data_IF_414051017947
#
_entry.id   IF_414051017947
#
_cell.length_a   1.000
_cell.length_b   1.000
_cell.length_c   1.000
_cell.angle_alpha   90.00
_cell.angle_beta   90.00
_cell.angle_gamma   90.00
#
_symmetry.space_group_name_H-M   'P 1'
#
loop_
_entity.id
_entity.type
_entity.pdbx_description
1 polymer ?
#
# COMPACT_ATOMS: atom_id res chain seq x y z
N UNK A 1 2.53 1.77 -12.01
CA UNK A 1 2.57 1.74 -10.89
C UNK A 1 2.97 2.70 -10.31
N UNK A 2 2.56 3.50 -9.52
CA UNK A 2 3.05 4.82 -8.58
C UNK A 2 2.31 5.11 -7.50
N UNK A 3 3.19 5.70 -6.40
CA UNK A 3 2.62 6.46 -5.40
C UNK A 3 1.53 7.15 -5.37
N UNK A 4 0.19 6.04 -4.61
CA UNK A 4 -1.14 6.77 -3.89
C UNK A 4 -1.71 5.74 -5.04
N UNK A 5 -1.42 5.04 -5.76
CA UNK A 5 -2.05 3.75 -6.35
C UNK A 5 -3.01 2.73 -5.67
N UNK A 6 -3.95 2.55 -5.84
CA UNK A 6 -4.92 1.54 -5.00
C UNK A 6 -4.68 -0.26 -5.83
N UNK A 7 -4.26 -0.86 -4.92
CA UNK A 7 -4.09 -2.39 -6.08
C UNK A 7 -4.55 -3.38 -5.05
N UNK A 8 -5.93 -4.10 -5.63
CA UNK A 8 -5.84 -5.22 -5.01
C UNK A 8 -5.20 -6.62 -5.52
N UNK A 9 -4.39 -6.96 -4.62
CA UNK A 9 -3.76 -8.10 -5.07
C UNK A 9 -4.07 -9.17 -4.63
N UNK A 10 -4.18 -10.22 -5.59
CA UNK A 10 -4.81 -11.86 -5.58
C UNK A 10 -3.26 -12.55 -5.56
N UNK A 11 -3.86 -13.73 -5.13
CA UNK A 11 -2.60 -15.03 -6.08
C UNK A 11 -2.21 -14.48 -7.17
N UNK A 12 -2.78 -13.85 -8.15
CA UNK A 12 -2.26 -13.98 -8.91
C UNK A 12 -0.76 -12.77 -9.40
N UNK A 13 -0.64 -11.97 -8.51
CA UNK A 13 0.31 -11.29 -8.30
C UNK A 13 1.51 -11.90 -7.11
N UNK A 14 1.12 -12.56 -6.24
CA UNK A 14 2.03 -13.35 -5.51
C UNK A 14 1.20 -14.92 -4.74
N UNK A 15 1.62 -15.51 -4.73
CA UNK A 15 0.98 -17.21 -3.67
C UNK A 15 0.94 -16.25 -1.93
N UNK A 16 1.77 -15.40 -1.73
CA UNK A 16 1.59 -14.97 -0.68
C UNK A 16 0.23 -14.42 -0.26
N UNK A 17 -0.72 -13.87 -1.27
CA UNK A 17 -2.11 -13.57 -0.95
C UNK A 17 -3.11 -14.59 -1.39
N UNK A 18 -3.03 -15.64 -0.55
CA UNK A 18 -4.27 -16.68 -0.40
C UNK A 18 -5.21 -15.87 -0.51
N UNK A 19 -5.74 -15.09 0.90
CA UNK A 19 -6.83 -13.87 1.34
C UNK A 19 -6.58 -12.44 0.54
N UNK A 20 -6.95 -12.03 -0.53
CA UNK A 20 -6.63 -10.99 -1.18
C UNK A 20 -6.98 -10.15 -0.27
N UNK A 21 -6.19 -8.39 -0.66
CA UNK A 21 -6.17 -7.55 0.15
C UNK A 21 -5.88 -6.44 -0.80
N UNK A 22 -6.33 -5.39 -0.42
CA UNK A 22 -6.22 -4.36 -1.01
C UNK A 22 -5.46 -3.25 -0.26
N UNK A 23 -4.11 -2.79 -1.09
CA UNK A 23 -3.29 -1.51 -0.78
C UNK A 23 -3.06 -0.70 -1.31
N UNK A 24 -2.71 0.76 -0.63
CA UNK A 24 -2.49 1.55 -1.37
C UNK A 24 -0.73 1.82 -1.35
N UNK A 25 -0.03 2.32 -2.77
CA UNK A 25 1.23 2.36 -3.13
C UNK A 25 1.54 3.75 -2.32
N UNK A 26 3.05 3.16 -0.78
CA UNK A 26 3.74 4.80 -0.62
C UNK A 26 4.38 4.91 -1.46
N UNK A 27 5.33 3.88 -1.74
CA UNK A 27 7.03 3.94 -2.75
C UNK A 27 6.90 2.39 -3.77
N UNK A 28 7.62 2.87 -4.73
CA UNK A 28 8.06 1.77 -5.19
C UNK A 28 9.96 2.02 -5.00
N UNK A 29 10.19 0.83 -5.00
CA UNK A 29 11.48 0.53 -4.34
C UNK A 29 12.56 -0.35 -5.37
N UNK A 30 12.77 0.69 -6.21
CA UNK A 30 13.43 0.82 -7.31
C UNK A 30 14.86 0.49 -6.88
N UNK A 31 15.53 0.31 -5.99
CA UNK A 31 17.14 0.30 -5.34
C UNK A 31 17.22 -1.17 -4.69
N UNK A 32 15.97 -2.21 -5.14
CA UNK A 32 16.36 -3.38 -4.58
C UNK A 32 16.49 -4.31 -5.91
N UNK A 33 17.02 -5.29 -6.13
CA UNK A 33 17.06 -5.80 -6.92
C UNK A 33 15.95 -6.73 -7.47
N UNK A 34 15.37 -6.54 -7.99
CA UNK A 34 14.16 -7.09 -9.04
C UNK A 34 14.66 -8.46 -9.98
N UNK A 35 14.12 -9.90 -9.79
CA UNK A 35 14.55 -10.40 -10.35
C UNK A 35 12.80 -10.13 -11.83
N UNK A 36 13.33 -10.86 -13.13
CA UNK A 36 13.16 -10.48 -14.17
C UNK A 36 10.99 -10.57 -13.93
N UNK A 37 10.46 -8.87 -14.37
CA UNK A 37 9.34 -8.89 -14.13
C UNK A 37 8.74 -8.93 -12.50
N UNK A 38 9.24 -8.72 -11.54
CA UNK A 38 8.65 -8.62 -10.13
C UNK A 38 9.26 -7.44 -9.60
N UNK A 39 8.24 -6.93 -8.64
CA UNK A 39 8.84 -5.59 -7.59
C UNK A 39 7.90 -5.77 -6.28
N UNK A 40 9.43 -4.68 -6.08
CA UNK A 40 9.69 -4.48 -4.45
C UNK A 40 8.61 -3.29 -4.39
N UNK A 41 7.26 -2.93 -3.22
CA UNK A 41 6.62 -1.72 -3.05
C UNK A 41 6.43 -1.81 -1.48
N UNK A 42 6.37 -0.39 -0.97
CA UNK A 42 6.09 -0.17 0.57
C UNK A 42 4.45 -0.02 0.02
N UNK A 43 4.20 0.19 0.98
CA UNK A 43 2.52 -0.31 0.97
C UNK A 43 1.05 0.07 1.98
N UNK A 44 0.30 0.06 1.87
CA UNK A 44 -0.61 0.22 3.57
C UNK A 44 -1.56 -0.61 2.80
N UNK A 45 -2.09 -1.48 3.70
CA UNK A 45 -2.85 -2.39 3.43
C UNK A 45 -4.46 -1.38 4.15
N UNK A 46 -5.31 -1.81 3.36
CA UNK A 46 -6.63 -0.94 3.61
C UNK A 46 -7.53 -1.95 4.37
N UNK A 47 -8.43 -1.42 4.66
CA UNK A 47 -9.59 -2.32 5.30
C UNK A 47 -10.85 -2.15 4.31
N UNK A 48 -11.84 -2.93 4.46
CA UNK A 48 -13.23 -2.47 3.51
C UNK A 48 -13.62 -0.95 3.42
N UNK A 49 -13.14 -0.09 4.34
CA UNK A 49 -13.80 1.18 4.33
C UNK A 49 -12.84 2.13 3.46
N UNK A 50 -11.24 1.30 3.14
CA UNK A 50 -10.63 2.11 2.49
C UNK A 50 -9.61 2.87 3.11
N UNK A 51 -9.50 2.64 4.38
CA UNK A 51 -8.46 2.55 5.87
C UNK A 51 -7.69 2.18 6.35
N UNK A 52 -6.54 3.25 6.46
CA UNK A 52 -4.90 2.51 6.03
C UNK A 52 -4.72 1.53 7.80
N UNK A 53 -4.78 0.30 7.50
CA UNK A 53 -4.21 -0.28 8.82
C UNK A 53 -2.78 -1.00 9.38
N UNK A 54 -2.55 -1.12 8.26
CA UNK A 54 -1.25 -1.52 8.37
C UNK A 54 0.09 -1.05 7.48
N UNK A 55 0.88 -0.57 7.41
CA UNK A 55 1.92 -0.27 6.71
C UNK A 55 2.91 -1.77 6.24
N UNK A 56 3.41 -1.92 4.97
CA UNK A 56 3.61 -3.43 4.91
C UNK A 56 4.41 -3.17 3.48
N UNK A 57 5.54 -4.23 3.26
CA UNK A 57 6.56 -4.07 2.62
C UNK A 57 6.28 -5.12 1.61
N UNK A 58 6.10 -5.11 0.27
CA UNK A 58 5.84 -6.50 -0.74
C UNK A 58 6.51 -6.27 -1.55
N UNK A 59 6.64 -8.07 -1.93
CA UNK A 59 7.04 -8.45 -3.15
C UNK A 59 5.82 -9.01 -4.32
N UNK A 60 5.97 -9.00 -5.07
CA UNK A 60 4.82 -8.88 -6.22
C UNK A 60 5.10 -9.11 -7.73
N UNK A 61 4.40 -9.93 -8.45
CA UNK A 61 4.22 -9.43 -9.65
C UNK A 61 3.43 -8.18 -10.41
N UNK A 62 3.91 -7.45 -11.05
CA UNK A 62 2.70 -5.98 -11.51
C UNK A 62 1.81 -6.23 -12.61
N UNK A 63 2.07 -7.93 -12.86
CA UNK A 63 1.05 -7.88 -14.43
C UNK A 63 -0.43 -8.84 -13.56
N UNK A 64 -0.02 -9.07 -12.76
CA UNK A 64 -1.39 -10.23 -11.35
C UNK A 64 -1.76 -9.11 -10.78
N UNK A 65 -1.13 -7.52 -10.54
CA UNK A 65 -2.28 -7.09 -9.87
C UNK A 65 -3.10 -6.09 -10.41
N UNK A 66 -4.25 -5.79 -9.86
CA UNK A 66 -5.66 -5.11 -10.53
C UNK A 66 -5.29 -3.25 -9.95
N UNK A 67 -5.31 -2.40 -10.28
CA UNK A 67 -5.54 -1.43 -10.14
C UNK A 67 -7.05 -1.42 -9.84
N UNK A 68 -7.25 -0.85 -8.76
CA UNK A 68 -8.75 0.06 -8.30
C UNK A 68 -8.73 1.23 -8.59
N UNK A 69 -10.09 2.21 -9.21
CA UNK A 69 -10.09 3.29 -9.62
C UNK A 69 -10.52 4.08 -8.09
N UNK A 70 -9.65 5.08 -7.22
CA UNK A 70 -9.91 5.45 -6.54
C UNK A 70 -11.22 5.94 -6.12
N UNK A 71 -11.59 5.11 -5.33
CA UNK A 71 -13.18 5.56 -4.51
C UNK A 71 -13.44 6.67 -3.70
N UNK A 72 -14.22 7.69 -3.64
CA UNK A 72 -13.61 8.88 -3.06
C UNK A 72 -13.48 9.00 -1.97
N UNK A 73 -12.07 10.31 -1.99
CA UNK A 73 -11.40 9.98 -0.81
C UNK A 73 -11.99 10.34 0.46
N UNK A 74 -12.18 9.55 1.43
CA UNK A 74 -12.37 9.89 2.83
C UNK A 74 -11.03 10.92 3.80
N UNK A 75 -11.04 12.08 4.03
CA UNK A 75 -10.00 12.43 4.56
C UNK A 75 -10.03 11.72 6.16
N UNK A 76 -8.91 10.96 5.68
CA UNK A 76 -8.38 10.17 7.43
C UNK A 76 -8.63 11.24 8.15
N UNK A 77 -9.18 11.21 9.37
CA UNK A 77 -8.84 12.36 10.49
C UNK A 77 -7.14 12.70 10.87
N UNK A 78 -7.32 13.66 10.92
CA UNK A 78 -5.50 14.05 11.36
C UNK A 78 -5.86 14.08 12.64
N UNK A 79 -4.75 13.05 12.81
CA UNK A 79 -4.51 12.74 15.06
C UNK A 79 -3.55 13.81 15.10
N UNK A 80 -3.98 14.36 16.22
CA UNK A 80 -3.39 15.87 16.66
C UNK A 80 -1.96 15.13 17.43
N UNK A 81 -0.95 16.11 16.74
CA UNK A 81 0.22 16.05 17.31
C UNK A 81 0.44 16.37 18.47
N UNK A 82 0.65 15.59 19.66
CA UNK A 82 0.58 16.47 21.04
C UNK A 82 1.41 17.24 21.12
N UNK A 83 1.18 18.52 21.11
CA UNK A 83 1.93 19.32 21.29
C UNK A 83 2.96 19.35 22.45
N UNK A 84 4.73 19.88 21.43
CA UNK A 84 5.50 19.30 22.80
C UNK A 84 5.21 20.72 23.66
N UNK A 85 5.22 20.14 25.18
CA UNK A 85 5.12 21.49 25.92
C UNK A 85 6.38 21.46 26.61
N UNK A 86 7.41 22.78 26.42
CA UNK A 86 8.62 23.04 26.58
C UNK A 86 7.74 23.45 28.01
N UNK A 87 8.43 23.31 28.95
CA UNK A 87 8.80 23.51 30.35
C UNK A 87 10.27 24.69 30.66
N UNK A 88 9.81 25.81 30.72
CA UNK A 88 10.49 26.98 30.96
C UNK A 88 11.25 26.76 32.65
#
# INVERSE_FOLDING_TARGET
MRPGDVLHLTRAASVQFIRPIAVRVIRVLTDRHTYDCWLWIDAYELDAAGDAVRRRTLFLMPAGATRLEPGPRRPAPRRPIPGRVVVA
#
